data_IF_704570330817
#
_entry.id   IF_704570330817
#
_cell.length_a   1.000
_cell.length_b   1.000
_cell.length_c   1.000
_cell.angle_alpha   90.00
_cell.angle_beta   90.00
_cell.angle_gamma   90.00
#
_symmetry.space_group_name_H-M   'P 1'
#
loop_
_entity.id
_entity.type
_entity.pdbx_description
1 polymer ?
#
# COMPACT_ATOMS: atom_id res chain seq x y z
N UNK A 1 -5.95 14.13 -5.67
CA UNK A 1 -6.40 15.14 -4.49
C UNK A 1 -5.85 14.10 -3.36
N UNK A 2 -5.19 14.98 -2.33
CA UNK A 2 -4.00 13.93 -1.08
C UNK A 2 -4.97 13.82 -0.01
N UNK A 3 -4.69 13.01 0.66
CA UNK A 3 -5.90 12.58 1.68
C UNK A 3 -4.62 11.76 2.81
N UNK A 4 -5.27 11.35 4.43
CA UNK A 4 -4.44 10.66 5.14
C UNK A 4 -5.14 10.14 6.08
N UNK A 5 -5.04 9.07 6.78
CA UNK A 5 -5.71 8.45 7.61
C UNK A 5 -4.65 7.78 8.62
N UNK A 6 -5.18 7.67 10.33
CA UNK A 6 -4.59 6.86 10.38
C UNK A 6 -5.22 5.46 10.90
N UNK A 7 -4.41 4.15 10.41
CA UNK A 7 -5.11 3.21 10.93
C UNK A 7 -5.46 2.62 11.76
N UNK A 8 -6.85 2.11 12.27
CA UNK A 8 -7.37 1.39 13.71
C UNK A 8 -7.33 0.08 13.76
N UNK A 9 -6.90 -0.58 12.21
CA UNK A 9 -7.08 -2.18 11.81
C UNK A 9 -5.31 -2.90 11.19
N UNK A 10 -5.72 -3.72 11.48
CA UNK A 10 -4.15 -4.55 10.38
C UNK A 10 -4.52 -4.52 9.32
N UNK A 11 -5.68 -4.52 8.32
CA UNK A 11 -5.77 -4.26 7.01
C UNK A 11 -6.90 -3.33 6.85
N UNK A 12 -6.45 -2.49 6.04
CA UNK A 12 -7.15 -1.13 5.83
C UNK A 12 -7.76 -1.48 4.02
N UNK A 13 -9.14 -1.20 3.70
CA UNK A 13 -9.82 -1.43 2.40
C UNK A 13 -10.13 0.15 2.32
N UNK A 14 -9.72 1.08 0.85
CA UNK A 14 -10.07 2.13 0.84
C UNK A 14 -10.80 2.04 -0.81
N UNK A 15 -12.08 2.35 -0.52
CA UNK A 15 -13.20 2.34 -1.87
C UNK A 15 -13.35 3.81 -2.34
N UNK A 16 -13.46 3.95 -3.86
CA UNK A 16 -13.47 5.52 -4.06
C UNK A 16 -14.84 4.91 -5.03
N UNK A 17 -15.70 5.53 -5.40
CA UNK A 17 -16.81 5.71 -6.17
C UNK A 17 -16.97 7.31 -6.67
N UNK A 18 -18.10 7.44 -7.94
CA UNK A 18 -18.31 8.60 -8.42
C UNK A 18 -17.90 9.35 -9.29
N UNK A 19 -16.57 8.57 -9.73
CA UNK A 19 -15.79 9.20 -11.12
C UNK A 19 -16.19 8.54 -12.27
N UNK A 20 -15.87 9.02 -13.27
CA UNK A 20 -15.83 7.88 -14.59
C UNK A 20 -14.88 7.59 -14.88
N UNK A 21 -13.43 7.49 -14.00
CA UNK A 21 -12.47 6.80 -14.03
C UNK A 21 -11.67 7.08 -13.11
N UNK A 22 -12.04 6.21 -12.03
CA UNK A 22 -10.76 6.47 -10.71
C UNK A 22 -9.36 6.02 -10.64
N UNK A 23 -8.66 6.69 -9.95
CA UNK A 23 -7.17 6.47 -9.89
C UNK A 23 -7.16 6.76 -8.03
N UNK A 24 -6.72 5.45 -7.61
CA UNK A 24 -6.35 5.63 -6.50
C UNK A 24 -4.49 5.16 -6.29
N UNK A 25 -3.85 5.85 -5.75
CA UNK A 25 -2.75 5.15 -5.15
C UNK A 25 -2.36 5.94 -3.67
N UNK A 26 -2.29 4.44 -2.32
CA UNK A 26 -2.13 3.84 -1.25
C UNK A 26 0.01 4.05 -0.79
N UNK A 27 0.18 4.76 -0.28
CA UNK A 27 1.43 5.16 0.33
C UNK A 27 1.59 4.88 2.05
N UNK A 28 2.92 4.64 1.96
CA UNK A 28 3.18 4.32 3.36
C UNK A 28 4.60 5.39 3.72
N UNK A 29 4.80 5.58 4.60
CA UNK A 29 6.38 7.08 4.65
C UNK A 29 5.79 8.11 6.15
N UNK A 30 6.99 8.25 6.16
CA UNK A 30 6.58 9.41 7.36
C UNK A 30 6.78 11.25 6.89
N UNK A 31 6.98 11.17 5.68
CA UNK A 31 7.51 12.46 4.88
C UNK A 31 6.94 12.95 3.01
N UNK A 32 7.10 13.53 2.96
CA UNK A 32 6.56 13.72 1.26
C UNK A 32 7.52 13.47 0.45
N UNK A 33 8.88 12.86 0.74
CA UNK A 33 10.09 12.70 0.19
C UNK A 33 10.27 11.28 0.23
N UNK A 34 10.00 10.50 1.56
CA UNK A 34 10.24 8.97 1.70
C UNK A 34 8.53 8.35 1.73
N UNK A 35 7.37 8.61 0.64
CA UNK A 35 6.39 8.43 0.41
C UNK A 35 6.96 6.92 -1.05
N UNK A 36 6.18 5.72 -0.13
CA UNK A 36 6.35 4.27 -0.77
C UNK A 36 5.00 3.95 -1.05
N UNK A 37 4.77 3.82 -2.72
CA UNK A 37 3.15 3.41 -2.96
C UNK A 37 3.29 1.98 -2.77
N UNK A 38 2.38 1.35 -1.54
CA UNK A 38 2.20 0.10 -1.37
C UNK A 38 1.37 -0.99 -1.88
N UNK A 39 -0.27 -0.05 -3.00
CA UNK A 39 -1.08 -0.13 -3.51
C UNK A 39 -1.70 0.51 -4.55
N UNK A 40 -1.80 0.67 -5.21
CA UNK A 40 -2.71 1.01 -6.50
C UNK A 40 -3.69 0.94 -7.28
N UNK A 41 -4.64 1.50 -7.63
CA UNK A 41 -5.41 1.20 -8.98
C UNK A 41 -6.26 1.99 -9.71
N UNK A 42 -6.55 1.55 -10.73
CA UNK A 42 -6.85 2.34 -11.67
C UNK A 42 -8.36 2.41 -13.07
N UNK A 43 -8.55 3.07 -13.52
CA UNK A 43 -9.60 2.38 -14.55
C UNK A 43 -11.65 2.17 -13.76
N UNK A 44 -12.19 2.57 -14.45
CA UNK A 44 -13.50 2.57 -14.32
C UNK A 44 -14.33 3.83 -13.07
N UNK A 45 -15.24 3.83 -13.01
CA UNK A 45 -16.36 4.66 -12.36
C UNK A 45 -16.13 4.38 -10.65
N UNK A 46 -15.16 3.16 -10.00
CA UNK A 46 -15.03 2.57 -9.06
C UNK A 46 -13.52 1.89 -8.86
N UNK A 47 -12.61 2.35 -7.87
CA UNK A 47 -11.69 1.58 -7.16
C UNK A 47 -11.60 1.53 -6.27
N UNK A 48 -10.84 0.67 -6.01
CA UNK A 48 -10.74 -0.52 -4.94
C UNK A 48 -8.87 -0.41 -4.28
N UNK A 49 -8.39 0.09 -3.35
CA UNK A 49 -7.42 -0.51 -2.87
C UNK A 49 -7.02 -1.08 -1.20
N UNK A 50 -6.61 -2.39 -1.28
CA UNK A 50 -6.19 -3.03 -0.14
C UNK A 50 -4.84 -3.42 0.49
N UNK A 51 -4.59 -2.67 1.75
CA UNK A 51 -2.97 -3.22 2.63
C UNK A 51 -3.54 -3.34 3.40
N UNK A 52 -2.35 -4.27 3.81
CA UNK A 52 -1.84 -4.86 5.36
C UNK A 52 -1.00 -3.40 6.39
N UNK A 53 -2.31 -3.10 7.51
CA UNK A 53 -1.68 -1.57 7.96
C UNK A 53 -1.19 -1.55 9.43
N UNK A 54 -0.63 -1.36 9.96
CA UNK A 54 -0.04 -1.23 11.49
C UNK A 54 -1.19 -0.16 12.33
N UNK A 55 -1.36 -0.85 13.59
CA UNK A 55 -2.44 0.27 14.03
C UNK A 55 -1.59 1.54 14.60
N UNK A 56 -2.11 2.47 14.40
CA UNK A 56 -1.83 3.94 14.93
C UNK A 56 -0.70 4.42 13.82
N UNK A 57 -0.05 3.97 12.96
CA UNK A 57 0.12 4.30 11.80
C UNK A 57 -0.52 5.02 11.14
N UNK A 58 0.39 6.58 10.28
CA UNK A 58 -0.54 7.00 9.54
C UNK A 58 0.15 7.04 7.98
N UNK A 59 -1.40 7.00 6.93
CA UNK A 59 -0.62 6.30 5.56
C UNK A 59 -1.88 7.47 5.40
N UNK A 60 -0.94 8.10 3.71
CA UNK A 60 -1.75 8.88 2.48
C UNK A 60 -1.76 7.99 1.12
N UNK A 61 -2.90 8.65 1.01
CA UNK A 61 -3.48 7.92 0.11
C UNK A 61 -4.13 9.25 -1.25
N UNK A 62 -3.62 8.95 -2.66
CA UNK A 62 -4.12 10.09 -3.62
C UNK A 62 -4.75 9.72 -4.51
N UNK A 63 -5.82 10.03 -4.72
CA UNK A 63 -6.90 10.23 -5.45
C UNK A 63 -7.25 10.69 -6.74
N UNK A 64 -7.79 10.77 -7.98
CA UNK A 64 -7.73 11.39 -9.32
C UNK A 64 -8.74 10.55 -10.09
N UNK A 65 -8.95 11.58 -11.06
CA UNK A 65 -9.80 11.06 -12.17
C UNK A 65 -8.75 10.75 -13.23
N UNK A 66 -9.31 9.85 -14.62
CA UNK A 66 -8.57 9.24 -15.51
C UNK A 66 -7.71 10.24 -16.45
N UNK A 67 -7.91 11.47 -16.34
CA UNK A 67 -8.07 12.88 -17.05
C UNK A 67 -8.39 14.00 -16.59
N UNK A 68 -8.00 15.23 -17.19
CA UNK A 68 -8.62 16.86 -16.68
C UNK A 68 -9.58 17.19 -16.34
N UNK A 69 -10.35 16.38 -17.59
CA UNK A 69 -11.90 16.66 -17.81
C UNK A 69 -12.50 15.62 -16.63
N UNK A 70 -12.03 14.87 -16.15
CA UNK A 70 -13.22 13.44 -15.09
C UNK A 70 -12.81 13.94 -13.57
N UNK A 71 -13.54 15.21 -13.79
CA UNK A 71 -14.03 15.61 -12.78
C UNK A 71 -15.53 15.28 -12.20
N UNK A 72 -15.78 15.65 -10.96
CA UNK A 72 -17.06 15.28 -9.96
C UNK A 72 -16.96 14.92 -8.83
N UNK A 73 -17.99 14.59 -8.40
CA UNK A 73 -18.61 14.35 -6.76
C UNK A 73 -17.90 12.99 -6.79
N UNK A 74 -17.19 12.49 -5.52
CA UNK A 74 -16.91 11.38 -5.58
C UNK A 74 -17.00 11.02 -3.73
N UNK A 75 -17.04 9.97 -3.78
CA UNK A 75 -17.06 9.06 -1.95
C UNK A 75 -15.91 8.40 -1.74
N UNK A 76 -15.73 8.47 -0.99
CA UNK A 76 -14.40 7.53 0.02
C UNK A 76 -14.44 6.75 0.91
N UNK A 77 -14.67 5.50 0.73
CA UNK A 77 -15.49 4.73 2.00
C UNK A 77 -13.52 3.93 2.58
N UNK A 78 -13.34 4.13 3.78
CA UNK A 78 -12.54 3.54 4.19
C UNK A 78 -12.96 2.58 5.76
N UNK A 79 -12.27 1.36 5.18
CA UNK A 79 -12.59 0.12 6.29
C UNK A 79 -11.95 -0.45 6.86
N UNK A 80 -11.39 -0.74 8.13
CA UNK A 80 -10.25 -1.20 8.67
C UNK A 80 -11.49 -2.84 9.17
N UNK A 81 -10.02 -3.25 8.76
CA UNK A 81 -10.66 -4.74 9.29
C UNK A 81 -9.26 -5.60 9.97
N UNK A 82 -9.75 -6.24 11.56
CA UNK A 82 -8.62 -7.03 12.24
C UNK A 82 -8.54 -8.16 11.76
N UNK A 83 -7.83 -8.84 10.49
CA UNK A 83 -7.41 -10.02 10.51
C UNK A 83 -6.47 -10.85 11.01
N UNK A 84 -6.96 -11.42 12.15
CA UNK A 84 -6.26 -12.53 13.13
C UNK A 84 -5.52 -13.74 12.24
N UNK A 85 -5.49 -13.93 11.06
CA UNK A 85 -4.99 -14.67 10.78
C UNK A 85 -3.76 -14.23 9.39
N UNK A 86 -3.62 -12.63 9.27
CA UNK A 86 -2.05 -12.31 8.30
C UNK A 86 -1.29 -12.90 8.68
N UNK A 87 -0.59 -13.32 7.88
CA UNK A 87 1.10 -14.01 8.26
C UNK A 87 1.87 -13.05 8.33
N UNK A 88 1.94 -11.92 7.60
CA UNK A 88 3.09 -10.69 7.63
C UNK A 88 2.16 -9.36 7.89
N UNK A 89 1.91 -9.22 9.06
CA UNK A 89 2.04 -7.28 9.73
C UNK A 89 2.81 -6.90 8.82
N UNK A 90 2.33 -5.43 8.94
CA UNK A 90 3.45 -4.47 8.20
C UNK A 90 4.45 -3.75 8.98
N UNK A 91 5.57 -4.35 8.84
CA UNK A 91 6.87 -4.12 9.34
C UNK A 91 7.85 -5.36 9.83
N UNK A 92 6.55 -7.00 9.14
CA UNK A 92 7.25 -7.84 9.95
C UNK A 92 8.40 -8.67 8.59
N UNK A 93 8.52 -7.98 7.22
CA UNK A 93 9.27 -8.26 6.21
C UNK A 93 9.80 -7.01 6.02
N UNK A 94 11.25 -6.99 6.52
CA UNK A 94 11.71 -5.73 6.03
C UNK A 94 12.78 -6.86 4.66
N UNK A 95 13.12 -5.81 3.21
CA UNK A 95 13.81 -6.35 2.24
C UNK A 95 14.77 -5.07 1.73
N UNK A 96 16.08 -5.29 1.75
CA UNK A 96 17.08 -4.12 1.84
C UNK A 96 17.75 -5.31 0.73
N UNK A 97 18.35 -4.40 -0.44
CA UNK A 97 18.75 -4.28 -1.52
C UNK A 97 20.72 -3.89 -1.73
N UNK A 98 21.43 -4.97 -1.84
CA UNK A 98 23.00 -4.46 -1.82
C UNK A 98 23.73 -5.11 -3.16
N UNK A 99 24.14 -4.00 -3.75
CA UNK A 99 23.99 -2.51 -3.67
C UNK A 99 22.56 -1.99 -3.37
N UNK A 100 22.48 -0.71 -3.66
CA UNK A 100 21.50 -0.17 -3.38
C UNK A 100 21.45 0.43 -4.66
N UNK A 101 20.20 0.91 -5.58
CA UNK A 101 19.90 1.38 -6.83
C UNK A 101 20.46 2.88 -6.64
N UNK A 102 21.28 3.55 -7.89
CA UNK A 102 21.29 4.19 -7.98
C UNK A 102 20.54 5.22 -8.70
N UNK A 103 19.72 6.16 -8.45
CA UNK A 103 18.67 7.07 -8.83
C UNK A 103 17.75 6.30 -9.36
N UNK A 104 17.39 5.24 -8.33
CA UNK A 104 16.26 4.01 -8.71
C UNK A 104 16.54 3.34 -9.40
N UNK A 105 17.91 3.10 -10.27
CA UNK A 105 17.96 1.92 -11.03
C UNK A 105 19.14 1.27 -10.93
N UNK A 106 19.31 0.13 -11.98
CA UNK A 106 20.64 -0.69 -11.85
C UNK A 106 20.70 -1.12 -13.38
N UNK A 107 22.39 -0.76 -13.27
CA UNK A 107 22.70 -1.31 -14.49
C UNK A 107 22.34 -2.59 -15.13
N UNK A 108 22.59 -2.90 -16.57
CA UNK A 108 22.61 -3.73 -16.93
C UNK A 108 23.37 -4.76 -16.63
N UNK A 109 23.20 -5.99 -16.51
CA UNK A 109 23.92 -6.89 -16.06
C UNK A 109 24.90 -7.04 -14.31
N UNK A 110 24.08 -6.10 -13.72
CA UNK A 110 24.59 -5.63 -12.35
C UNK A 110 24.00 -6.16 -11.28
N UNK A 111 24.82 -7.37 -10.46
CA UNK A 111 24.17 -8.27 -9.18
C UNK A 111 24.01 -7.72 -8.52
N UNK A 112 22.17 -7.92 -8.13
CA UNK A 112 21.96 -7.51 -6.92
C UNK A 112 21.68 -8.60 -5.65
N UNK A 113 22.44 -8.27 -4.20
CA UNK A 113 21.90 -9.13 -3.52
C UNK A 113 20.52 -8.60 -2.50
N UNK A 114 19.17 -9.37 -2.74
CA UNK A 114 18.03 -9.25 -1.85
C UNK A 114 18.12 -10.02 -0.65
N UNK A 115 18.34 -9.31 0.60
CA UNK A 115 18.10 -9.62 1.85
C UNK A 115 16.90 -9.33 2.18
N UNK A 116 15.95 -10.36 3.04
CA UNK A 116 14.72 -10.51 3.67
C UNK A 116 14.89 -10.57 5.08
N UNK A 117 14.61 -9.90 5.64
CA UNK A 117 14.29 -10.58 7.31
C UNK A 117 12.82 -10.74 7.78
N UNK A 118 12.28 -12.08 8.03
CA UNK A 118 10.87 -11.83 8.62
C UNK A 118 11.20 -11.68 10.11
N UNK A 119 10.37 -10.61 10.70
CA UNK A 119 10.81 -10.09 12.05
C UNK A 119 9.31 -10.90 13.07
N UNK A 120 8.54 -11.55 12.55
CA UNK A 120 7.65 -12.30 13.30
C UNK A 120 7.20 -12.74 12.03
N UNK A 121 6.28 -14.27 12.62
CA UNK A 121 5.96 -15.26 11.42
C UNK A 121 4.51 -16.03 12.55
N UNK A 122 3.51 -15.62 12.57
CA UNK A 122 2.41 -16.64 12.99
C UNK A 122 1.65 -17.30 11.79
N UNK A 123 2.13 -18.53 11.76
CA UNK A 123 2.06 -20.31 11.17
C UNK A 123 0.58 -20.85 11.72
N UNK A 124 -0.07 -21.41 11.48
CA UNK A 124 -1.12 -22.04 12.36
C UNK A 124 -0.45 -23.14 12.77
N UNK A 125 -1.14 -23.82 13.66
CA UNK A 125 -0.20 -25.19 14.46
C UNK A 125 0.06 -26.27 13.42
N UNK A 126 -0.37 -26.24 11.75
CA UNK A 126 0.08 -26.85 11.05
C UNK A 126 1.24 -26.67 9.93
N UNK A 127 1.74 -25.38 9.66
CA UNK A 127 2.84 -24.72 9.21
C UNK A 127 2.59 -24.66 8.23
N UNK A 128 1.08 -24.59 7.51
CA UNK A 128 0.66 -24.66 6.11
C UNK A 128 -0.25 -22.92 5.98
N UNK A 129 0.41 -22.73 4.93
CA UNK A 129 0.04 -21.01 4.76
C UNK A 129 -1.47 -20.92 4.09
N UNK A 130 -2.35 -20.09 5.16
CA UNK A 130 -3.58 -19.51 4.22
C UNK A 130 -3.21 -18.49 3.83
#
# INVERSE_FOLDING_TARGET
MWFTFTATANTTEISVSGLTDVNIVLYRGTDCISLQAIDCTGGGSSGTVVANTLIGQTYYFFVSGGDTNDEGSFTITITGTNRCGNCTPPEDLEITLNPPPINGTYASGQAVQVCAIVNTWEGDAAGTVE
#
